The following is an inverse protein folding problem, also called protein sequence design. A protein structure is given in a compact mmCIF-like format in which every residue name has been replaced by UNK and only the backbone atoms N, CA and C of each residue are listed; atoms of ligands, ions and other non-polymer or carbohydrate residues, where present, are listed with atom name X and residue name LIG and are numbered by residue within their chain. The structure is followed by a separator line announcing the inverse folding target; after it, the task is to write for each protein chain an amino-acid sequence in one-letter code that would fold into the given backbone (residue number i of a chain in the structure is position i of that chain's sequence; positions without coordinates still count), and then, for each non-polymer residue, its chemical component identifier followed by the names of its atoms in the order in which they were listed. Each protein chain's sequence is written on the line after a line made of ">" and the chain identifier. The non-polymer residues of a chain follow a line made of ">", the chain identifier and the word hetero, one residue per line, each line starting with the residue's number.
data_IF_877923926150
#
_entry.id   IF_877923926150
#
_cell.length_a   1.000
_cell.length_b   1.000
_cell.length_c   1.000
_cell.angle_alpha   90.00
_cell.angle_beta   90.00
_cell.angle_gamma   90.00
#
_symmetry.space_group_name_H-M   'P 1'
#
loop_
_entity.id
_entity.type
_entity.pdbx_description
1 polymer ?
#
# COMPACT_ATOMS: atom_id res chain seq x y z
N UNK A 1 19.91 0.62 10.31
CA UNK A 1 18.79 0.00 9.91
C UNK A 1 17.54 -0.06 10.11
N UNK A 2 16.74 0.39 9.10
CA UNK A 2 15.30 0.87 9.50
C UNK A 2 14.27 -0.51 9.21
N UNK A 3 12.99 -0.30 10.15
CA UNK A 3 12.76 -1.18 10.07
C UNK A 3 11.61 -0.70 8.84
N UNK A 4 11.23 -1.81 8.00
CA UNK A 4 9.92 -1.79 7.17
C UNK A 4 8.96 -2.62 7.90
N UNK A 5 7.74 -2.16 7.69
CA UNK A 5 6.23 -2.89 8.63
C UNK A 5 5.24 -2.94 7.87
N UNK A 6 4.36 -4.14 8.00
CA UNK A 6 3.36 -4.60 7.35
C UNK A 6 2.18 -3.81 7.07
N UNK A 7 1.74 -2.62 8.31
CA UNK A 7 0.79 -2.25 8.92
C UNK A 7 1.10 -0.41 8.81
N UNK A 8 0.99 0.00 8.03
CA UNK A 8 0.54 1.60 8.04
C UNK A 8 -0.41 1.98 9.42
N UNK A 9 0.03 2.71 9.98
CA UNK A 9 -0.94 3.37 11.22
C UNK A 9 -0.99 4.73 10.98
N UNK A 10 -2.78 4.87 10.48
CA UNK A 10 -3.10 6.34 10.68
C UNK A 10 -2.37 7.08 12.32
N UNK A 11 -2.18 9.13 11.27
CA UNK A 11 -1.51 9.39 12.32
C UNK A 11 -3.42 10.33 12.93
N UNK A 12 -4.52 10.38 12.15
CA UNK A 12 -5.37 10.66 13.11
C UNK A 12 -6.37 9.58 13.47
N UNK A 13 -6.42 9.80 14.82
CA UNK A 13 -7.21 8.94 16.29
C UNK A 13 -8.47 9.00 15.37
N UNK A 14 -8.89 9.89 14.75
CA UNK A 14 -10.66 9.84 14.27
C UNK A 14 -10.66 9.07 13.41
N UNK A 15 -9.74 8.33 11.95
CA UNK A 15 -9.41 8.08 10.93
C UNK A 15 -9.53 6.48 11.28
N UNK A 16 -8.96 6.13 12.25
CA UNK A 16 -8.70 4.70 12.61
C UNK A 16 -9.86 4.33 13.62
N UNK A 17 -10.29 5.46 14.69
CA UNK A 17 -11.74 4.49 15.36
C UNK A 17 -12.66 4.66 13.76
N UNK A 18 -12.06 5.67 13.01
CA UNK A 18 -14.11 5.46 12.02
C UNK A 18 -13.57 3.61 11.08
N UNK A 19 -12.34 3.26 10.67
CA UNK A 19 -12.22 2.28 9.78
C UNK A 19 -11.66 1.05 10.47
N UNK A 20 -11.79 1.57 11.91
CA UNK A 20 -11.47 0.08 12.94
C UNK A 20 -12.67 -1.20 12.65
N UNK A 21 -13.44 -0.73 12.01
CA UNK A 21 -14.78 -2.16 11.68
C UNK A 21 -15.02 -2.51 10.60
N UNK A 22 -13.87 -1.98 9.72
CA UNK A 22 -13.93 -2.52 7.90
C UNK A 22 -12.49 -3.76 8.56
N UNK A 23 -11.85 -3.42 9.72
CA UNK A 23 -11.28 -4.80 9.90
C UNK A 23 -11.43 -6.50 9.28
N UNK A 24 -10.43 -6.76 8.72
CA UNK A 24 -10.87 -7.84 7.77
C UNK A 24 -11.47 -7.99 6.49
N UNK A 25 -11.51 -6.85 6.19
CA UNK A 25 -11.64 -5.85 4.75
C UNK A 25 -10.59 -6.37 3.56
N UNK A 26 -10.61 -6.67 2.57
CA UNK A 26 -9.66 -6.70 1.49
C UNK A 26 -10.39 -5.87 0.36
N UNK A 27 -9.47 -5.50 -0.93
CA UNK A 27 -9.71 -5.01 -2.02
C UNK A 27 -8.96 -4.60 -2.86
N UNK A 28 -8.67 -5.20 -4.00
CA UNK A 28 -7.96 -4.57 -4.51
C UNK A 28 -7.97 -2.51 -5.02
N UNK A 29 -6.47 -2.32 -5.05
CA UNK A 29 -6.29 -1.00 -5.47
C UNK A 29 -4.79 -0.64 -5.42
N UNK A 30 -4.51 0.54 -6.08
CA UNK A 30 -3.35 1.11 -6.01
C UNK A 30 -2.79 1.88 -5.07
N UNK A 31 -1.43 1.94 -4.77
CA UNK A 31 -1.10 2.45 -3.81
C UNK A 31 0.24 2.97 -4.31
N UNK A 32 0.38 4.83 -3.61
CA UNK A 32 1.47 5.57 -4.56
C UNK A 32 1.95 6.13 -3.00
N UNK A 33 3.27 6.12 -3.35
CA UNK A 33 3.91 7.08 -2.19
C UNK A 33 5.77 7.65 -3.49
N UNK A 34 5.45 8.75 -3.43
CA UNK A 34 6.26 9.58 -4.61
C UNK A 34 6.39 9.10 -5.81
N UNK A 35 7.28 8.30 -6.62
CA UNK A 35 7.10 7.97 -7.90
C UNK A 35 6.88 6.39 -7.47
N UNK A 36 6.69 6.05 -6.54
CA UNK A 36 6.57 4.47 -6.57
C UNK A 36 4.82 4.34 -6.60
N UNK A 37 4.56 2.74 -6.65
CA UNK A 37 3.18 2.47 -6.79
C UNK A 37 3.31 1.23 -7.02
N UNK A 38 2.34 0.41 -6.37
CA UNK A 38 1.65 -0.91 -6.69
C UNK A 38 0.31 -1.27 -6.65
N UNK A 39 0.10 -2.10 -7.33
CA UNK A 39 -1.48 -2.33 -8.08
C UNK A 39 -1.84 -3.59 -7.13
N UNK A 40 -2.30 -3.94 -5.96
CA UNK A 40 -2.43 -5.19 -5.22
C UNK A 40 -3.36 -4.99 -4.42
N UNK A 41 -3.71 -6.18 -3.67
CA UNK A 41 -4.73 -5.64 -2.64
C UNK A 41 -4.64 -5.12 -1.71
N UNK A 42 -5.29 -4.37 -0.57
CA UNK A 42 -4.79 -3.40 0.17
C UNK A 42 -5.82 -4.32 1.46
N UNK A 43 -5.71 -4.06 2.66
CA UNK A 43 -6.41 -4.97 3.43
C UNK A 43 -6.15 -4.08 5.02
N UNK A 44 -7.75 -3.71 5.24
CA UNK A 44 -8.19 -3.05 6.59
C UNK A 44 -7.74 -3.87 7.81
N UNK A 45 -7.28 -3.36 8.54
CA UNK A 45 -6.78 -3.86 10.07
C UNK A 45 -7.62 -3.22 11.21
N UNK A 46 -7.40 -3.64 12.38
CA UNK A 46 -7.93 -2.94 13.23
C UNK A 46 -7.05 -1.73 14.03
N UNK A 47 -5.42 -1.62 13.11
CA UNK A 47 -4.49 -0.81 13.64
C UNK A 47 -4.37 0.34 12.58
N UNK A 48 -4.86 -0.11 11.34
CA UNK A 48 -4.70 0.28 10.07
C UNK A 48 -4.85 0.00 8.80
N UNK A 49 -3.66 0.07 8.03
CA UNK A 49 -3.66 -0.65 6.82
C UNK A 49 -2.65 -1.41 6.41
N UNK A 50 -2.69 -2.99 6.11
CA UNK A 50 -2.07 -4.04 5.04
C UNK A 50 -2.34 -3.95 4.19
N UNK A 51 -1.81 -5.35 3.60
CA UNK A 51 -1.86 -6.01 2.53
C UNK A 51 -0.91 -5.77 1.44
N UNK A 52 -0.83 -6.80 0.26
CA UNK A 52 0.48 -6.72 -0.56
C UNK A 52 1.18 -5.02 -0.81
N UNK A 53 -0.17 -4.33 -1.45
CA UNK A 53 0.49 -3.02 -2.07
C UNK A 53 0.63 -2.14 -0.62
N UNK A 54 0.36 -2.23 0.40
CA UNK A 54 0.59 -1.54 1.59
C UNK A 54 1.96 -2.17 1.89
N UNK A 55 2.10 -3.52 1.80
CA UNK A 55 3.84 -4.15 2.24
C UNK A 55 4.77 -3.58 1.64
N UNK A 56 4.38 -3.50 0.08
CA UNK A 56 5.28 -2.71 -0.85
C UNK A 56 5.62 -1.28 -0.77
N UNK A 57 4.52 -1.00 -0.55
CA UNK A 57 4.89 0.60 -0.71
C UNK A 57 5.42 1.37 0.63
N UNK A 58 5.36 0.72 1.83
CA UNK A 58 6.04 0.80 2.82
C UNK A 58 7.61 0.87 3.28
N UNK A 59 7.84 0.14 1.66
CA UNK A 59 9.35 0.22 1.49
C UNK A 59 10.18 1.55 0.59
N UNK A 60 9.28 2.10 0.38
CA UNK A 60 9.36 3.67 -0.12
C UNK A 60 9.15 5.08 0.77
N UNK A 61 8.14 4.64 1.75
CA UNK A 61 7.08 5.60 2.26
C UNK A 61 8.30 6.08 3.48
N UNK A 62 8.52 6.92 3.68
CA UNK A 62 9.28 7.59 4.71
C UNK A 62 8.45 8.30 5.89
N UNK A 63 8.70 8.59 7.19
CA UNK A 63 8.35 9.08 7.94
C UNK A 63 7.72 10.82 7.94
N UNK A 64 6.03 10.86 7.74
CA UNK A 64 6.07 12.85 6.89
C UNK A 64 5.24 12.68 6.16
N UNK A 65 5.65 11.83 5.16
CA UNK A 65 4.81 10.98 3.29
C UNK A 65 3.54 10.89 3.75
N UNK A 66 2.88 11.51 2.81
CA UNK A 66 1.65 10.61 2.64
C UNK A 66 1.66 9.54 1.49
N UNK A 67 0.79 8.67 1.59
CA UNK A 67 0.41 7.48 0.50
C UNK A 67 -0.73 8.02 -0.57
N UNK A 68 -1.26 7.81 -1.52
CA UNK A 68 -2.52 8.09 -2.16
C UNK A 68 -2.91 6.64 -2.33
N UNK A 69 -4.20 6.74 -2.07
CA UNK A 69 -4.91 5.26 -2.54
C UNK A 69 -6.02 5.40 -3.69
N UNK A 70 -5.72 5.09 -5.05
CA UNK A 70 -6.55 4.51 -5.48
C UNK A 70 -7.79 3.15 -5.63
N UNK A 71 -8.78 3.24 -4.95
CA UNK A 71 -9.49 2.25 -4.82
C UNK A 71 -10.29 1.88 -6.03
N UNK A 72 -10.27 2.22 -7.40
CA UNK A 72 -10.63 1.91 -8.89
C UNK A 72 -9.82 1.64 -10.00
N UNK A 73 -8.63 1.61 -9.71
CA UNK A 73 -7.51 1.78 -10.73
C UNK A 73 -7.66 0.96 -12.21
N UNK A 74 -8.89 0.00 -12.34
CA UNK A 74 -9.21 -0.36 -13.26
C UNK A 74 -9.95 0.54 -14.53
N UNK A 75 -10.79 1.71 -14.37
CA UNK A 75 -11.44 2.55 -14.81
C UNK A 75 -11.09 3.37 -14.76
N UNK A 76 -11.92 4.46 -15.63
CA UNK A 76 -11.81 6.07 -15.26
C UNK A 76 -13.50 6.12 -14.52
N UNK A 77 -13.60 6.53 -12.86
CA UNK A 77 -14.53 6.24 -12.17
C UNK A 77 -15.53 7.64 -12.47
N UNK A 78 -14.94 9.05 -12.97
CA UNK A 78 -16.01 9.83 -14.04
C UNK A 78 -16.32 9.16 -14.77
N UNK A 79 -15.91 9.24 -15.49
CA UNK A 79 -16.70 8.59 -16.84
C UNK A 79 -17.89 7.24 -16.80
N UNK A 80 -17.29 6.84 -15.59
CA UNK A 80 -18.37 5.17 -14.91
C UNK A 80 -19.43 6.08 -14.41
N UNK A 81 -19.22 6.85 -13.37
CA UNK A 81 -20.18 7.53 -12.68
C UNK A 81 -21.30 8.39 -13.39
N UNK A 82 -20.31 9.21 -14.94
CA UNK A 82 -22.07 9.80 -15.58
C UNK A 82 -22.47 8.92 -16.45
N UNK A 83 -22.12 7.84 -17.22
CA UNK A 83 -22.75 6.63 -18.02
C UNK A 83 -23.50 5.96 -17.24
N UNK A 84 -23.42 6.00 -16.01
CA UNK A 84 -24.63 5.57 -15.00
C UNK A 84 -25.78 6.95 -15.02
N UNK A 85 -25.27 7.75 -14.07
CA UNK A 85 -26.10 8.93 -14.09
C UNK A 85 -27.15 9.20 -15.45
N UNK A 86 -26.01 8.50 -16.38
CA UNK A 86 -27.39 8.83 -17.83
C UNK A 86 -28.30 7.49 -18.23
N UNK A 87 -27.59 6.36 -17.76
CA UNK A 87 -28.31 5.05 -17.92
C UNK A 87 -29.37 4.52 -16.85
N UNK A 88 -29.34 5.06 -15.84
CA UNK A 88 -29.93 4.69 -14.78
C UNK A 88 -29.99 5.95 -13.48
N UNK A 89 -30.56 7.06 -13.90
CA UNK A 89 -30.50 8.41 -13.06
C UNK A 89 -31.34 7.93 -11.70
N UNK A 90 -31.76 6.89 -11.39
CA UNK A 90 -33.22 6.66 -10.16
C UNK A 90 -31.75 5.82 -9.00
N UNK A 91 -30.92 5.04 -9.32
CA UNK A 91 -29.90 4.42 -8.86
C UNK A 91 -29.63 5.25 -7.78
N UNK A 92 -29.12 4.93 -6.76
CA UNK A 92 -28.77 5.79 -5.29
C UNK A 92 -26.90 5.83 -5.66
N UNK A 93 -26.25 6.17 -5.45
CA UNK A 93 -24.59 6.73 -5.24
C UNK A 93 -24.23 5.14 -4.35
N UNK A 94 -24.91 4.97 -3.83
CA UNK A 94 -23.89 3.81 -2.61
C UNK A 94 -24.16 2.71 -3.38
N UNK A 95 -25.48 2.53 -3.98
CA UNK A 95 -26.09 1.41 -4.98
C UNK A 95 -25.13 0.82 -6.16
N UNK A 96 -24.88 2.08 -6.75
CA UNK A 96 -24.07 2.28 -7.73
C UNK A 96 -22.38 1.59 -7.52
N UNK A 97 -21.89 2.00 -6.55
CA UNK A 97 -20.42 1.99 -6.00
C UNK A 97 -20.61 0.93 -5.36
N UNK A 98 -21.05 0.27 -4.63
CA UNK A 98 -21.19 -1.24 -4.58
C UNK A 98 -21.53 -2.64 -5.15
N UNK A 99 -21.42 -1.68 -6.57
CA UNK A 99 -21.28 -2.72 -7.87
C UNK A 99 -19.16 -2.94 -7.87
N UNK A 100 -18.72 -2.31 -7.23
CA UNK A 100 -17.42 -2.33 -7.53
C UNK A 100 -16.53 -2.33 -6.57
N UNK A 101 -17.05 -1.83 -4.99
CA UNK A 101 -16.25 -1.65 -3.86
C UNK A 101 -17.23 -2.14 -2.71
N UNK A 102 -16.68 -2.80 -1.73
CA UNK A 102 -17.30 -3.71 -0.88
C UNK A 102 -18.42 -2.52 0.29
N UNK A 103 -19.65 -2.96 0.11
CA UNK A 103 -20.43 -2.87 0.84
C UNK A 103 -20.54 -1.83 2.11
N UNK A 104 -19.34 -2.19 2.98
CA UNK A 104 -19.17 -2.04 4.39
C UNK A 104 -18.27 -0.79 4.44
N UNK A 105 -17.44 -0.66 3.06
CA UNK A 105 -16.65 0.54 2.60
C UNK A 105 -17.06 1.47 2.54
N UNK A 106 -18.25 0.99 1.15
CA UNK A 106 -19.39 2.02 0.55
C UNK A 106 -19.87 3.15 1.31
N UNK A 107 -20.33 2.45 3.03
CA UNK A 107 -21.08 2.84 3.74
C UNK A 107 -20.82 3.54 4.74
N UNK A 108 -19.13 3.49 5.33
CA UNK A 108 -17.95 4.27 5.75
C UNK A 108 -18.03 5.69 4.73
N UNK A 109 -17.87 5.49 3.66
CA UNK A 109 -17.69 6.56 2.76
C UNK A 109 -18.64 7.31 2.08
N UNK A 110 -19.77 6.86 2.93
CA UNK A 110 -21.11 7.57 2.68
C UNK A 110 -21.36 9.09 3.57
N UNK A 111 -21.53 10.29 3.25
CA UNK A 111 -21.64 11.65 4.42
C UNK A 111 -20.32 11.60 4.39
N UNK A 112 -19.22 11.24 4.52
CA UNK A 112 -17.80 11.60 4.26
C UNK A 112 -17.39 11.87 3.08
N UNK A 113 -17.53 11.45 1.83
CA UNK A 113 -17.21 11.62 0.73
C UNK A 113 -18.37 12.09 -0.54
N UNK A 114 -19.86 11.34 -0.24
CA UNK A 114 -20.83 11.81 -1.30
C UNK A 114 -22.26 12.06 0.01
N UNK A 115 -23.18 12.42 -0.96
CA UNK A 115 -24.53 12.69 0.02
C UNK A 115 -25.14 11.22 -1.17
N UNK A 116 -25.83 10.34 -0.38
CA UNK A 116 -26.53 8.90 -0.78
C UNK A 116 -27.72 9.47 -1.39
N UNK A 117 -27.70 10.10 -2.49
CA UNK A 117 -28.97 10.98 -3.69
C UNK A 117 -29.08 9.75 -4.27
N UNK A 118 -29.67 10.30 -5.30
CA UNK A 118 -30.23 9.26 -6.52
C UNK A 118 -29.19 10.17 -8.02
N UNK A 119 -28.51 9.23 -8.50
CA UNK A 119 -27.42 9.43 -9.54
C UNK A 119 -27.80 10.66 -10.53
N UNK A 120 -29.38 11.04 -10.93
CA UNK A 120 -29.43 12.14 -11.38
C UNK A 120 -29.95 13.30 -10.67
N UNK A 121 -29.89 13.28 -9.41
CA UNK A 121 -29.96 14.43 -8.76
C UNK A 121 -28.58 14.98 -8.35
N UNK A 122 -27.75 14.35 -8.64
CA UNK A 122 -26.00 14.67 -8.38
C UNK A 122 -25.78 15.93 -9.41
N UNK A 123 -25.07 16.98 -9.16
CA UNK A 123 -24.06 17.73 -10.35
C UNK A 123 -23.21 17.39 -10.53
N UNK A 124 -22.94 17.41 -11.75
CA UNK A 124 -21.24 16.41 -12.76
C UNK A 124 -20.53 17.54 -11.67
N UNK A 125 -20.07 18.21 -10.98
CA UNK A 125 -19.14 18.67 -10.36
C UNK A 125 -19.33 17.99 -8.82
N UNK A 126 -20.05 17.40 -8.29
CA UNK A 126 -19.99 16.88 -6.76
C UNK A 126 -19.63 14.82 -7.52
N UNK A 127 -20.07 14.54 -8.95
CA UNK A 127 -19.73 13.47 -9.40
C UNK A 127 -18.34 13.49 -9.82
N UNK A 128 -17.30 14.52 -10.33
CA UNK A 128 -15.76 14.51 -10.41
C UNK A 128 -15.18 14.72 -9.34
N UNK A 129 -15.70 15.43 -8.10
CA UNK A 129 -15.37 15.23 -7.09
C UNK A 129 -15.26 13.94 -6.19
N UNK A 130 -16.01 13.13 -6.18
CA UNK A 130 -16.32 11.87 -5.42
C UNK A 130 -14.88 11.32 -6.73
N UNK A 131 -14.99 11.14 -7.45
CA UNK A 131 -13.88 10.68 -8.95
C UNK A 131 -12.75 11.16 -8.50
N UNK A 132 -12.47 11.66 -8.32
CA UNK A 132 -11.16 12.50 -7.71
C UNK A 132 -10.83 11.61 -5.98
N UNK A 133 -11.93 11.75 -5.21
CA UNK A 133 -11.20 10.71 -4.35
C UNK A 133 -11.12 9.47 -4.41
N UNK A 134 -11.87 8.83 -5.23
CA UNK A 134 -11.90 7.74 -5.38
C UNK A 134 -10.35 6.92 -5.88
N UNK A 135 -9.90 8.03 -7.20
CA UNK A 135 -8.30 7.72 -7.67
C UNK A 135 -7.80 8.59 -6.69
N UNK A 136 -7.62 9.26 -5.42
CA UNK A 136 -6.87 9.87 -5.05
C UNK A 136 -7.15 9.98 -3.54
N UNK A 137 -7.47 9.05 -2.52
CA UNK A 137 -7.54 8.93 -1.50
C UNK A 137 -6.20 8.87 -1.05
N UNK A 138 -5.85 10.48 -0.15
CA UNK A 138 -4.60 10.69 0.34
C UNK A 138 -4.87 10.16 1.59
N UNK A 139 -3.66 9.63 2.31
CA UNK A 139 -3.51 9.35 3.78
C UNK A 139 -2.46 9.55 4.06
N UNK A 140 -2.16 10.15 5.46
CA UNK A 140 -1.18 10.88 6.06
C UNK A 140 -0.32 9.77 7.25
N UNK A 141 0.28 8.59 7.20
CA UNK A 141 1.01 7.58 8.25
C UNK A 141 1.71 7.87 9.30
N UNK A 142 0.97 7.52 10.27
CA UNK A 142 1.89 8.50 11.82
C UNK A 142 2.83 7.41 12.25
N UNK A 143 2.93 6.04 11.52
CA UNK A 143 3.82 4.87 11.44
C UNK A 143 3.86 3.89 11.70
N UNK A 144 4.72 3.11 11.57
CA UNK A 144 4.36 1.71 11.25
C UNK A 144 4.61 0.72 12.90
N UNK A 145 3.99 -0.72 12.16
CA UNK A 145 3.53 -1.42 13.64
C UNK A 145 4.99 -1.83 14.49
N UNK A 146 6.08 -1.70 14.26
CA UNK A 146 7.81 -1.77 14.93
C UNK A 146 7.67 -3.39 14.49
N UNK A 147 9.38 -3.66 15.58
CA UNK A 147 9.93 -5.21 14.72
C UNK A 147 8.98 -6.32 15.07
N UNK A 148 8.29 -6.29 15.91
CA UNK A 148 7.19 -7.86 16.52
C UNK A 148 6.28 -8.19 14.99
N UNK A 149 6.21 -7.34 14.09
CA UNK A 149 5.41 -7.52 12.67
C UNK A 149 6.28 -7.53 11.45
N UNK A 150 7.26 -7.08 11.44
CA UNK A 150 7.94 -6.25 10.55
C UNK A 150 8.61 -8.00 9.52
N UNK A 151 8.29 -8.18 8.50
CA UNK A 151 8.42 -9.43 7.48
C UNK A 151 10.07 -8.94 7.17
N UNK A 152 10.45 -7.60 6.69
CA UNK A 152 11.74 -7.23 6.51
C UNK A 152 12.19 -6.10 7.07
N UNK A 153 13.20 -5.95 7.16
CA UNK A 153 14.46 -4.67 7.58
C UNK A 153 14.93 -3.93 6.01
N UNK A 154 15.02 -2.84 6.12
CA UNK A 154 15.54 -2.11 5.59
C UNK A 154 16.45 -1.46 5.98
N UNK A 155 17.76 -1.46 5.07
CA UNK A 155 18.99 -0.75 5.51
C UNK A 155 19.89 -2.25 5.78
N UNK A 156 21.20 -1.75 5.88
CA UNK A 156 22.16 -3.02 5.70
C UNK A 156 23.46 -2.74 5.70
N UNK A 157 24.30 -3.53 5.67
CA UNK A 157 25.75 -2.89 4.61
C UNK A 157 25.73 -2.64 3.42
N UNK A 158 26.06 -1.74 3.05
CA UNK A 158 25.87 -1.32 2.17
C UNK A 158 26.76 -2.50 0.91
N UNK A 159 25.68 -2.70 -0.08
CA UNK A 159 26.57 -3.41 -1.27
C UNK A 159 27.74 -3.25 -1.64
N UNK A 160 28.15 -2.07 -2.11
CA UNK A 160 29.70 -1.47 -2.09
C UNK A 160 30.75 -2.17 -1.57
N UNK A 161 30.28 -1.67 -0.17
CA UNK A 161 31.55 -2.35 0.62
C UNK A 161 31.80 -3.78 0.84
N UNK A 162 31.02 -4.59 -0.06
CA UNK A 162 31.83 -6.33 -0.45
C UNK A 162 32.07 -6.48 -1.75
N UNK A 163 32.73 -7.56 -2.25
CA UNK A 163 32.71 -7.80 -3.25
C UNK A 163 31.42 -8.52 -3.92
N UNK A 164 31.15 -8.56 -4.62
CA UNK A 164 30.02 -8.74 -5.82
C UNK A 164 30.00 -10.71 -6.46
N UNK A 165 31.31 -10.80 -6.03
CA UNK A 165 31.65 -12.43 -6.40
C UNK A 165 31.89 -13.35 -4.78
N UNK A 166 32.37 -12.65 -3.53
CA UNK A 166 33.01 -13.59 -2.64
C UNK A 166 32.18 -13.16 -1.77
N UNK A 167 31.37 -11.85 -1.84
CA UNK A 167 30.75 -11.68 0.02
C UNK A 167 31.14 -11.50 0.82
N UNK A 168 33.20 -11.05 0.69
CA UNK A 168 33.82 -10.48 1.54
C UNK A 168 33.86 -9.45 1.72
N UNK A 169 33.77 -8.56 2.96
CA UNK A 169 34.12 -7.44 2.70
C UNK A 169 35.50 -6.48 2.88
N UNK A 170 35.06 -5.76 2.09
CA UNK A 170 36.98 -5.23 1.18
C UNK A 170 37.46 -3.99 1.94
N UNK A 171 37.54 -4.12 3.34
CA UNK A 171 38.07 -2.97 4.29
C UNK A 171 38.34 -4.40 5.08
N UNK A 172 37.73 -5.61 5.23
CA UNK A 172 38.28 -6.53 6.48
C UNK A 172 38.46 -7.93 5.87
N UNK A 173 39.67 -8.20 5.47
CA UNK A 173 39.27 -9.12 4.92
C UNK A 173 38.96 -10.57 6.02
N UNK A 174 38.30 -11.79 5.33
CA UNK A 174 38.32 -13.19 6.07
C UNK A 174 36.81 -12.49 6.50
N UNK A 175 36.47 -11.75 6.50
CA UNK A 175 34.90 -11.13 7.10
C UNK A 175 33.81 -11.36 5.90
N UNK A 176 32.74 -12.22 5.91
CA UNK A 176 31.92 -12.20 5.20
C UNK A 176 30.37 -12.08 5.34
N UNK A 177 29.31 -11.22 4.40
CA UNK A 177 28.44 -10.45 4.84
C UNK A 177 27.22 -11.21 3.45
N UNK A 178 26.06 -11.64 3.63
CA UNK A 178 25.26 -12.38 3.08
C UNK A 178 23.70 -11.97 3.70
N UNK A 179 22.95 -12.56 2.49
CA UNK A 179 21.56 -12.02 2.39
C UNK A 179 21.32 -10.91 3.53
N UNK A 180 20.01 -10.74 4.05
CA UNK A 180 19.51 -9.36 4.41
C UNK A 180 20.38 -8.50 5.70
N UNK A 181 21.68 -8.79 5.84
CA UNK A 181 22.29 -8.15 6.68
C UNK A 181 23.20 -7.16 5.75
N UNK A 182 23.16 -7.80 4.57
CA UNK A 182 22.72 -6.60 3.26
C UNK A 182 22.10 -5.54 3.03
N UNK A 183 22.17 -4.20 2.35
CA UNK A 183 21.22 -3.28 2.40
C UNK A 183 20.71 -3.77 0.78
N UNK A 184 20.13 -5.00 0.92
CA UNK A 184 19.21 -5.71 -0.06
C UNK A 184 18.21 -5.87 0.32
N UNK A 185 17.07 -5.30 -0.48
CA UNK A 185 15.37 -5.31 -0.11
C UNK A 185 14.16 -5.81 -1.61
N UNK A 186 13.86 -7.27 -1.43
CA UNK A 186 13.41 -7.67 -2.60
C UNK A 186 11.82 -7.15 -2.15
N UNK A 187 10.65 -7.52 -3.61
CA UNK A 187 9.53 -7.28 -3.00
C UNK A 187 8.66 -8.57 -2.83
N UNK A 188 8.01 -8.37 -2.22
CA UNK A 188 6.78 -9.94 -2.25
C UNK A 188 6.69 -10.83 -3.80
N UNK A 189 6.77 -12.08 -2.65
CA UNK A 189 6.93 -12.96 -4.05
C UNK A 189 8.16 -13.70 -3.70
N UNK A 190 8.72 -14.06 -2.44
CA UNK A 190 10.04 -15.08 -2.46
C UNK A 190 11.49 -14.52 -2.52
N UNK A 191 11.77 -13.35 -3.11
CA UNK A 191 12.53 -12.94 -3.54
C UNK A 191 13.53 -12.45 -2.13
N UNK A 192 13.64 -12.27 -1.02
CA UNK A 192 14.43 -11.89 0.04
C UNK A 192 14.93 -13.27 0.68
N UNK A 193 13.87 -13.93 0.57
CA UNK A 193 14.47 -15.80 0.95
C UNK A 193 15.02 -16.35 -1.06
N UNK A 194 15.12 -15.57 -1.66
CA UNK A 194 15.90 -16.09 -3.01
C UNK A 194 17.45 -15.52 -2.98
N UNK A 195 17.17 -14.13 -2.90
CA UNK A 195 18.68 -13.18 -1.91
C UNK A 195 19.53 -13.69 -1.26
N UNK A 196 18.52 -14.36 0.07
CA UNK A 196 19.52 -14.97 0.83
C UNK A 196 20.31 -16.10 0.93
N UNK A 197 19.18 -17.31 0.22
CA UNK A 197 19.66 -18.43 -0.62
C UNK A 197 21.22 -18.38 -1.69
N UNK A 198 20.89 -17.14 -2.52
CA UNK A 198 21.62 -16.91 -3.41
C UNK A 198 23.11 -16.72 -3.46
N UNK A 199 22.90 -15.87 -2.55
CA UNK A 199 24.35 -14.87 -1.58
C UNK A 199 24.46 -15.73 -1.18
N UNK A 200 24.21 -16.98 -0.15
CA UNK A 200 24.73 -17.48 0.70
C UNK A 200 25.72 -18.71 -0.05
N UNK A 201 24.66 -19.45 -0.96
CA UNK A 201 25.36 -20.25 -2.01
C UNK A 201 27.05 -19.51 -2.76
N UNK A 202 26.66 -18.49 -3.18
CA UNK A 202 27.99 -17.89 -4.14
C UNK A 202 29.43 -17.60 -3.25
N UNK A 203 28.48 -16.81 -1.71
CA UNK A 203 29.78 -17.16 -0.81
C UNK A 203 30.39 -18.05 -0.81
N UNK A 204 29.26 -19.39 -0.64
CA UNK A 204 30.12 -20.44 -0.03
C UNK A 204 31.04 -21.38 -1.26
N UNK A 205 30.61 -21.16 -2.56
CA UNK A 205 31.36 -21.37 -3.57
C UNK A 205 33.02 -21.07 -4.01
N UNK A 206 33.43 -20.01 -2.96
CA UNK A 206 34.94 -19.16 -3.00
C UNK A 206 35.38 -19.27 -1.56
N UNK A 207 34.78 -19.53 -0.64
CA UNK A 207 35.78 -20.03 0.67
C UNK A 207 36.04 -21.59 0.10
#
# INVERSE_FOLDING_TARGET
>A
RRQRQMCIRDRNNSDRARFAHLSGLSLPAAVRCGDNAFSEDILFTHRGLSGPAILQISSYWTPGDSIAIDLLPELDAFEWLVAAQESSPRTRVSSLLQTRLPKRLVHELSGMWFDDGRLGEVAHRDLRELANRLHGWVLKPGGTEGYRTAEVTLGGVATDAVSSKTFEVKQVPGLYIIGEALDVTGWLGGFNFQWAWSSAFCCAEHL
#
